data_IF_042281407935
#
_entry.id   IF_042281407935
#
_cell.length_a   1.000
_cell.length_b   1.000
_cell.length_c   1.000
_cell.angle_alpha   90.00
_cell.angle_beta   90.00
_cell.angle_gamma   90.00
#
_symmetry.space_group_name_H-M   'P 1'
#
loop_
_entity.id
_entity.type
_entity.pdbx_description
1 polymer ?
#
# COMPACT_ATOMS: atom_id res chain seq x y z
N UNK A 1 -25.03 14.86 58.56
CA UNK A 1 -24.97 16.06 57.64
C UNK A 1 -23.75 16.19 56.92
N UNK A 2 -24.19 16.61 55.65
CA UNK A 2 -23.13 16.33 54.87
C UNK A 2 -21.65 17.14 54.75
N UNK A 3 -20.83 16.47 54.84
CA UNK A 3 -19.47 16.99 55.35
C UNK A 3 -19.24 18.11 54.16
N UNK A 4 -18.49 19.19 54.56
CA UNK A 4 -18.50 20.53 54.08
C UNK A 4 -17.39 19.87 52.80
N UNK A 5 -17.21 20.81 51.73
CA UNK A 5 -16.05 20.32 51.13
C UNK A 5 -14.78 20.57 51.17
N UNK A 6 -14.48 21.53 52.75
CA UNK A 6 -13.43 21.73 52.73
C UNK A 6 -12.79 19.88 53.79
N UNK A 7 -14.03 19.68 54.44
CA UNK A 7 -13.36 18.72 55.38
C UNK A 7 -13.22 17.12 54.34
N UNK A 8 -14.36 17.12 52.86
CA UNK A 8 -13.74 16.43 52.17
C UNK A 8 -12.78 16.20 51.51
N UNK A 9 -11.96 17.11 51.45
CA UNK A 9 -10.93 17.59 50.52
C UNK A 9 -9.90 17.15 51.62
N UNK A 10 -9.90 17.46 52.47
CA UNK A 10 -9.05 17.08 54.16
C UNK A 10 -8.88 15.46 54.05
N UNK A 11 -9.77 15.12 54.03
CA UNK A 11 -10.00 13.98 54.47
C UNK A 11 -9.51 12.55 53.17
N UNK A 12 -10.19 13.03 51.81
CA UNK A 12 -9.35 12.74 50.50
C UNK A 12 -7.52 13.14 51.04
N UNK A 13 -7.07 14.49 51.12
CA UNK A 13 -5.72 14.28 50.93
C UNK A 13 -5.47 13.28 51.87
N UNK A 14 -5.82 12.71 53.33
CA UNK A 14 -5.24 12.22 54.48
C UNK A 14 -5.17 10.53 54.12
N UNK A 15 -6.23 10.10 52.97
CA UNK A 15 -6.41 8.81 52.37
C UNK A 15 -5.51 8.50 50.94
N UNK A 16 -5.43 9.62 50.20
CA UNK A 16 -4.42 9.09 49.02
C UNK A 16 -3.22 8.15 48.67
N UNK A 17 -2.87 8.06 50.31
CA UNK A 17 -1.66 7.28 49.77
C UNK A 17 -2.53 5.57 50.33
N UNK A 18 -3.89 5.12 51.04
CA UNK A 18 -4.00 4.23 50.97
C UNK A 18 -4.45 4.13 49.72
N UNK A 19 -5.61 4.55 49.07
CA UNK A 19 -5.96 4.81 47.80
C UNK A 19 -5.19 3.96 46.83
N UNK A 20 -3.73 4.96 46.72
CA UNK A 20 -2.64 4.33 46.16
C UNK A 20 -1.76 2.97 46.13
N UNK A 21 -1.80 2.34 47.24
CA UNK A 21 -1.81 1.02 47.64
C UNK A 21 -2.56 0.12 47.42
N UNK A 22 -3.81 0.64 47.57
CA UNK A 22 -5.22 -0.17 47.40
C UNK A 22 -5.21 -0.50 45.81
N UNK A 23 -4.80 0.95 45.04
CA UNK A 23 -4.90 0.50 43.41
C UNK A 23 -3.93 0.02 42.65
N UNK A 24 -2.79 -0.28 43.34
CA UNK A 24 -1.40 -1.44 43.13
C UNK A 24 -2.23 -2.59 43.32
N UNK A 25 -2.78 -2.77 44.48
CA UNK A 25 -2.97 -4.12 44.85
C UNK A 25 -4.35 -4.79 43.78
N UNK A 26 -4.91 -3.88 43.80
CA UNK A 26 -6.14 -4.30 42.75
C UNK A 26 -5.49 -4.94 41.64
N UNK A 27 -4.53 -4.00 40.90
CA UNK A 27 -4.02 -3.77 39.38
C UNK A 27 -3.64 -5.29 39.39
N UNK A 28 -2.23 -5.49 40.22
CA UNK A 28 -1.72 -7.17 39.99
C UNK A 28 -2.91 -8.04 40.53
N UNK A 29 -3.84 -8.02 41.39
CA UNK A 29 -5.02 -9.38 41.43
C UNK A 29 -5.97 -9.16 40.44
N UNK A 30 -5.94 -7.92 39.40
CA UNK A 30 -6.77 -8.15 38.41
C UNK A 30 -7.19 -7.50 36.98
N UNK A 31 -5.24 -7.49 36.87
CA UNK A 31 -4.85 -7.48 35.09
C UNK A 31 -3.38 -8.03 35.24
N UNK A 32 -3.63 -9.00 34.22
CA UNK A 32 -2.49 -10.21 34.16
C UNK A 32 -1.03 -9.65 33.24
N UNK A 33 -1.62 -8.91 32.29
CA UNK A 33 -0.42 -8.34 31.68
C UNK A 33 0.36 -7.28 32.76
N UNK A 34 0.01 -6.83 33.96
CA UNK A 34 0.59 -6.02 34.55
C UNK A 34 1.53 -6.30 36.05
N UNK A 35 0.96 -7.88 36.44
CA UNK A 35 1.38 -9.23 36.83
C UNK A 35 3.11 -9.60 36.11
N UNK A 36 2.75 -9.21 34.68
CA UNK A 36 3.65 -9.95 33.88
C UNK A 36 5.08 -8.82 33.47
N UNK A 37 4.78 -7.39 34.02
CA UNK A 37 5.75 -6.34 33.46
C UNK A 37 6.36 -6.56 34.07
N UNK A 38 8.36 -6.04 33.72
CA UNK A 38 9.51 -5.39 34.19
C UNK A 38 8.81 -4.92 35.24
N UNK A 39 10.11 -4.80 36.42
CA UNK A 39 9.95 -4.20 37.59
C UNK A 39 9.80 -2.57 38.05
N UNK A 40 10.70 -2.37 36.30
CA UNK A 40 11.09 -0.60 36.29
C UNK A 40 9.76 -0.34 35.78
N UNK A 41 8.87 -1.09 35.07
CA UNK A 41 7.50 -0.57 34.24
C UNK A 41 6.28 -0.49 35.37
N UNK A 42 6.38 -1.78 35.73
CA UNK A 42 5.31 -1.74 36.90
C UNK A 42 5.77 -0.90 37.94
N UNK A 43 6.91 -0.06 38.36
CA UNK A 43 7.16 0.86 39.08
C UNK A 43 6.48 2.07 38.18
N UNK A 44 6.66 2.92 37.29
CA UNK A 44 6.03 3.92 36.69
C UNK A 44 4.46 4.10 36.11
N UNK A 45 4.07 2.58 36.42
CA UNK A 45 2.58 2.24 35.95
C UNK A 45 1.69 2.66 37.40
N UNK A 46 2.71 2.45 38.40
CA UNK A 46 2.09 2.60 39.68
C UNK A 46 2.34 4.16 40.37
N UNK A 47 3.36 4.58 39.76
CA UNK A 47 3.33 6.42 39.38
C UNK A 47 2.34 6.77 38.76
N UNK A 48 1.57 6.70 37.95
CA UNK A 48 0.94 7.44 36.95
C UNK A 48 -0.66 7.09 37.74
N UNK A 49 -0.80 5.82 38.07
CA UNK A 49 -2.35 5.72 39.17
C UNK A 49 -2.19 6.92 40.27
N UNK A 50 -1.09 7.16 40.78
CA UNK A 50 -0.79 7.78 42.20
C UNK A 50 -1.10 9.75 41.69
N UNK A 51 -0.27 9.97 40.33
CA UNK A 51 -0.85 11.17 40.05
C UNK A 51 -1.98 11.06 39.68
N UNK A 52 -3.08 10.13 39.18
CA UNK A 52 -4.48 10.44 38.94
C UNK A 52 -5.63 10.48 40.24
N UNK A 53 -4.59 10.15 41.14
CA UNK A 53 -5.60 10.19 42.42
C UNK A 53 -5.17 12.01 42.65
N UNK A 54 -4.02 12.05 42.65
CA UNK A 54 -3.73 13.54 43.11
C UNK A 54 -4.32 14.72 42.42
N UNK A 55 -4.30 14.08 40.90
CA UNK A 55 -5.17 14.91 39.97
C UNK A 55 -6.49 15.15 40.10
N UNK A 56 -7.26 14.51 40.82
CA UNK A 56 -9.03 13.91 41.26
C UNK A 56 -8.83 14.70 42.21
N UNK A 57 -8.12 14.58 43.50
CA UNK A 57 -7.95 15.58 44.68
C UNK A 57 -7.91 16.99 44.03
N UNK A 58 -7.35 17.48 43.28
CA UNK A 58 -6.89 18.74 42.72
C UNK A 58 -8.10 19.28 41.63
N UNK A 59 -8.44 18.24 41.03
CA UNK A 59 -9.99 18.86 40.01
C UNK A 59 -11.05 18.57 40.77
N UNK A 60 -11.20 18.52 42.17
CA UNK A 60 -12.12 18.22 42.73
C UNK A 60 -12.04 19.76 43.48
N UNK A 61 -11.17 20.28 44.17
CA UNK A 61 -11.08 21.41 44.84
C UNK A 61 -11.24 22.13 43.85
N UNK A 62 -10.76 22.46 42.67
CA UNK A 62 -10.53 23.57 41.52
C UNK A 62 -11.91 22.68 40.00
N UNK A 63 -12.86 22.83 39.86
CA UNK A 63 -12.78 21.62 38.51
C UNK A 63 -12.63 23.00 37.63
N UNK A 64 -12.66 24.32 37.41
CA UNK A 64 -12.63 24.89 36.12
C UNK A 64 -10.83 24.46 36.10
N UNK A 65 -9.64 23.89 36.42
CA UNK A 65 -8.39 23.06 35.64
C UNK A 65 -8.52 22.05 35.16
N UNK A 66 -9.53 21.68 34.58
CA UNK A 66 -10.21 20.38 33.43
C UNK A 66 -9.30 20.39 32.48
N UNK A 67 -8.35 21.54 31.64
CA UNK A 67 -7.76 21.87 30.65
C UNK A 67 -6.53 20.96 30.67
N UNK A 68 -5.99 20.22 31.85
CA UNK A 68 -4.44 20.26 31.96
C UNK A 68 -4.67 18.61 32.93
N UNK A 69 -5.24 17.90 32.89
CA UNK A 69 -5.65 16.41 33.82
C UNK A 69 -5.14 15.47 33.11
N UNK A 70 -4.44 15.51 31.69
CA UNK A 70 -3.92 14.42 30.41
C UNK A 70 -2.51 14.81 30.71
N UNK A 71 -1.99 15.87 30.45
CA UNK A 71 -0.51 16.13 30.81
C UNK A 71 -0.18 16.51 31.92
N UNK A 72 -1.02 16.18 33.55
CA UNK A 72 -0.71 16.15 34.65
C UNK A 72 -0.53 14.74 34.82
N UNK A 73 -1.29 14.05 34.15
CA UNK A 73 -0.84 12.52 34.34
C UNK A 73 -0.11 11.68 34.07
N UNK A 74 -0.04 12.24 32.29
CA UNK A 74 1.00 11.48 32.01
C UNK A 74 1.78 11.79 31.45
N UNK A 75 2.00 12.93 32.00
CA UNK A 75 3.19 14.20 31.91
C UNK A 75 4.47 13.00 32.85
N UNK A 76 3.86 13.18 34.18
CA UNK A 76 5.28 12.24 35.18
C UNK A 76 5.46 11.22 35.01
N UNK A 77 4.75 10.37 33.57
CA UNK A 77 5.59 9.19 33.30
C UNK A 77 6.64 9.40 32.46
N UNK A 78 7.95 8.21 32.85
CA UNK A 78 8.97 7.94 31.44
C UNK A 78 8.43 7.89 30.05
N UNK A 79 9.08 8.36 29.31
CA UNK A 79 8.59 8.49 28.28
C UNK A 79 8.26 6.94 27.21
N UNK A 80 9.17 5.88 28.09
CA UNK A 80 9.43 4.81 27.39
C UNK A 80 8.06 4.17 27.45
N UNK A 81 7.27 4.58 28.75
CA UNK A 81 5.56 4.25 29.40
C UNK A 81 4.57 4.45 28.31
N UNK A 82 4.57 5.74 27.42
CA UNK A 82 3.73 5.57 26.90
C UNK A 82 3.80 5.05 25.39
N UNK A 83 5.15 4.29 25.15
CA UNK A 83 5.41 3.95 23.83
C UNK A 83 5.19 2.61 24.24
N UNK A 84 5.12 1.75 25.34
CA UNK A 84 4.86 0.54 25.25
C UNK A 84 3.29 -0.25 26.11
N UNK A 85 2.95 1.01 26.97
CA UNK A 85 1.53 0.94 27.16
C UNK A 85 0.25 1.63 26.10
N UNK A 86 -0.69 0.09 25.53
CA UNK A 86 -1.80 0.26 24.76
C UNK A 86 -2.97 0.85 25.26
N UNK A 87 -3.95 1.84 24.75
CA UNK A 87 -4.67 2.50 24.82
C UNK A 87 -5.84 1.70 25.57
N UNK A 88 -6.11 0.32 24.93
CA UNK A 88 -6.40 -0.58 25.89
C UNK A 88 -6.67 -0.73 27.58
N UNK A 89 -5.21 -0.77 27.59
CA UNK A 89 -4.01 -1.10 29.26
C UNK A 89 -4.58 -0.06 30.06
N UNK A 90 -4.40 1.23 28.99
CA UNK A 90 -4.72 2.52 29.63
C UNK A 90 -6.39 2.53 30.26
N UNK A 91 -7.04 2.11 29.64
CA UNK A 91 -8.44 2.04 29.85
C UNK A 91 -8.51 1.28 30.75
N UNK A 92 -8.20 0.18 31.04
CA UNK A 92 -8.19 -0.54 31.99
C UNK A 92 -7.40 -0.10 33.32
N UNK A 93 -6.45 0.42 33.26
CA UNK A 93 -5.82 1.20 34.41
C UNK A 93 -6.97 2.11 34.89
N UNK A 94 -7.08 2.75 34.40
CA UNK A 94 -8.08 3.95 34.52
C UNK A 94 -9.53 3.36 35.24
N UNK A 95 -10.14 2.62 34.62
CA UNK A 95 -11.50 1.63 35.16
C UNK A 95 -11.12 0.55 37.02
N UNK A 96 -9.60 0.29 36.49
CA UNK A 96 -9.15 -0.31 38.30
C UNK A 96 -9.39 1.42 39.09
N UNK A 97 -8.66 2.16 38.56
CA UNK A 97 -8.58 3.44 39.72
C UNK A 97 -9.68 3.72 40.18
N UNK A 98 -10.56 4.35 39.23
CA UNK A 98 -11.89 4.63 39.28
C UNK A 98 -12.67 3.81 40.19
N UNK A 99 -12.86 2.29 40.12
CA UNK A 99 -13.73 0.91 40.54
C UNK A 99 -13.19 1.29 41.87
N UNK A 100 -11.48 1.49 42.43
CA UNK A 100 -11.06 1.40 43.84
C UNK A 100 -11.35 2.90 44.36
N UNK A 101 -11.58 3.62 43.76
CA UNK A 101 -11.87 5.18 44.60
C UNK A 101 -13.50 4.77 44.81
N UNK A 102 -14.45 4.57 43.86
CA UNK A 102 -15.66 4.32 44.20
C UNK A 102 -15.92 3.45 45.08
N UNK A 103 -15.39 2.04 45.42
CA UNK A 103 -15.30 1.13 46.44
C UNK A 103 -15.11 1.98 48.05
N UNK A 104 -14.07 2.79 48.10
CA UNK A 104 -13.62 3.42 49.26
C UNK A 104 -15.04 4.31 49.36
N UNK A 105 -15.51 5.06 48.66
CA UNK A 105 -16.37 6.13 48.46
C UNK A 105 -17.94 5.95 48.69
N UNK A 106 -18.12 4.75 48.71
CA UNK A 106 -19.69 4.18 48.51
C UNK A 106 -20.70 5.02 50.04
N UNK A 107 -19.59 5.19 50.94
CA UNK A 107 -20.03 5.48 52.39
C UNK A 107 -20.52 7.42 52.60
N UNK A 108 -19.83 7.89 51.63
CA UNK A 108 -19.53 9.34 51.08
C UNK A 108 -21.11 9.89 50.50
N UNK A 109 -21.28 11.44 50.22
CA UNK A 109 -22.36 12.37 50.18
C UNK A 109 -22.02 12.29 48.12
N UNK A 110 -23.53 12.15 47.99
CA UNK A 110 -23.75 12.39 46.65
C UNK A 110 -23.06 13.49 45.64
N UNK A 111 -22.58 13.87 46.05
CA UNK A 111 -21.69 15.09 45.09
C UNK A 111 -20.18 14.75 44.97
N UNK A 112 -19.64 13.93 46.02
CA UNK A 112 -18.59 13.17 45.75
C UNK A 112 -18.55 12.39 44.73
N UNK A 113 -19.65 11.10 44.63
CA UNK A 113 -19.90 10.55 43.58
C UNK A 113 -19.70 10.87 42.28
N UNK A 114 -20.56 11.89 42.16
CA UNK A 114 -20.81 12.24 41.13
C UNK A 114 -19.51 13.04 40.49
N UNK A 115 -18.91 13.77 41.51
CA UNK A 115 -17.44 14.02 40.81
C UNK A 115 -16.71 13.28 40.47
N UNK A 116 -16.70 11.79 41.40
CA UNK A 116 -15.95 11.02 40.22
C UNK A 116 -16.37 10.19 39.20
N UNK A 117 -17.50 10.32 38.91
CA UNK A 117 -18.10 10.00 37.71
C UNK A 117 -17.55 11.13 36.56
N UNK A 118 -17.52 12.09 36.75
CA UNK A 118 -17.28 13.67 36.20
C UNK A 118 -16.19 13.29 35.79
N UNK A 119 -14.83 13.48 36.51
CA UNK A 119 -13.48 13.28 36.46
C UNK A 119 -12.93 12.04 35.41
N UNK A 120 -14.28 10.76 36.09
CA UNK A 120 -13.41 9.47 35.22
C UNK A 120 -13.96 9.66 33.51
N UNK A 121 -14.97 10.38 33.17
CA UNK A 121 -15.41 10.57 32.18
C UNK A 121 -14.33 11.56 31.51
N UNK A 122 -13.74 12.65 32.13
CA UNK A 122 -12.63 13.50 31.72
C UNK A 122 -11.25 12.99 31.21
N UNK A 123 -11.05 11.94 32.47
CA UNK A 123 -9.38 11.54 32.66
C UNK A 123 -9.73 10.50 31.08
N UNK A 124 -10.47 9.98 30.83
CA UNK A 124 -11.03 8.90 29.55
C UNK A 124 -10.72 9.44 28.39
N UNK A 125 -11.96 10.49 28.64
CA UNK A 125 -11.37 11.47 26.79
C UNK A 125 -9.99 11.92 26.87
N UNK A 126 -9.55 12.78 27.78
CA UNK A 126 -8.36 12.94 27.96
C UNK A 126 -7.11 11.98 27.41
N UNK A 127 -7.15 10.72 27.94
CA UNK A 127 -6.06 9.98 27.81
C UNK A 127 -6.52 9.43 25.77
N UNK A 128 -7.45 8.98 25.37
CA UNK A 128 -7.87 9.14 24.63
C UNK A 128 -7.61 9.79 23.34
N UNK A 129 -7.46 11.49 23.69
CA UNK A 129 -6.90 12.23 22.95
C UNK A 129 -5.27 12.28 22.75
N UNK A 130 -4.67 11.74 23.64
CA UNK A 130 -3.42 11.65 23.37
C UNK A 130 -2.93 10.14 23.09
N UNK A 131 -3.72 8.99 23.04
CA UNK A 131 -3.21 7.88 22.00
C UNK A 131 -3.95 8.21 20.56
N UNK A 132 -4.74 8.79 20.34
CA UNK A 132 -5.23 9.29 18.82
C UNK A 132 -4.36 10.13 18.38
N UNK A 133 -3.91 10.93 19.06
CA UNK A 133 -2.62 12.28 18.29
C UNK A 133 -1.13 11.34 17.82
N UNK A 134 -0.55 10.34 19.41
CA UNK A 134 0.28 9.23 19.04
C UNK A 134 -0.05 8.56 17.85
N UNK A 135 -1.09 7.74 17.57
CA UNK A 135 -1.57 6.84 16.51
C UNK A 135 -1.61 7.82 14.89
N UNK A 136 -2.15 9.59 15.26
CA UNK A 136 -2.12 10.25 14.02
C UNK A 136 -0.67 10.50 13.63
N UNK A 137 -0.16 10.75 14.64
CA UNK A 137 1.67 11.15 14.30
C UNK A 137 2.14 9.96 13.92
N UNK A 138 1.92 8.47 13.99
CA UNK A 138 2.67 7.31 13.61
C UNK A 138 2.04 6.79 11.91
N UNK A 139 0.71 7.55 11.84
CA UNK A 139 0.33 7.07 10.73
C UNK A 139 0.95 8.14 9.62
N UNK A 140 0.77 9.56 10.04
CA UNK A 140 1.60 10.24 9.06
C UNK A 140 3.54 9.97 8.67
N UNK A 141 3.84 9.32 9.74
CA UNK A 141 5.11 8.86 9.71
C UNK A 141 5.11 7.71 8.19
N UNK A 142 4.08 6.50 8.70
CA UNK A 142 4.06 5.67 7.78
C UNK A 142 4.07 6.69 6.20
N UNK A 143 2.87 6.74 5.93
CA UNK A 143 2.64 7.67 4.81
C UNK A 143 3.64 8.51 4.04
N UNK A 144 4.20 8.88 5.12
CA UNK A 144 5.47 9.69 4.44
C UNK A 144 6.63 8.97 4.20
N UNK A 145 6.92 7.75 4.85
CA UNK A 145 7.69 6.69 4.57
C UNK A 145 7.31 5.93 3.21
N UNK A 146 5.93 5.83 3.00
CA UNK A 146 5.62 5.41 1.75
C UNK A 146 5.97 6.28 0.51
N UNK A 147 5.56 7.32 0.82
CA UNK A 147 5.66 8.09 -0.43
C UNK A 147 7.46 8.50 -0.98
N UNK A 148 7.55 8.26 0.06
CA UNK A 148 8.93 8.27 -0.43
C UNK A 148 9.89 7.03 -0.98
N UNK A 149 9.15 6.21 -0.71
CA UNK A 149 9.45 4.76 -1.02
C UNK A 149 9.14 4.48 -2.44
N UNK A 150 7.65 5.11 -2.68
CA UNK A 150 6.95 5.45 -3.80
C UNK A 150 7.81 6.29 -4.96
N UNK A 151 7.96 7.17 -4.32
CA UNK A 151 8.91 8.33 -5.42
C UNK A 151 10.30 7.73 -5.87
N UNK A 152 10.54 7.24 -4.98
CA UNK A 152 11.98 6.51 -5.18
C UNK A 152 12.12 5.17 -6.42
N UNK A 153 10.74 4.71 -5.98
CA UNK A 153 10.86 3.55 -7.59
C UNK A 153 10.01 4.33 -8.57
N UNK A 154 9.33 5.54 -8.52
CA UNK A 154 8.93 5.79 -9.45
C UNK A 154 10.68 6.89 -10.14
N UNK A 155 11.54 7.03 -9.56
CA UNK A 155 12.52 8.12 -10.27
C UNK A 155 13.27 6.46 -10.63
N UNK A 156 12.83 5.45 -9.74
CA UNK A 156 14.50 4.56 -10.39
C UNK A 156 15.94 4.62 -9.67
N UNK A 157 15.55 5.58 -8.51
CA UNK A 157 16.80 6.00 -7.78
C UNK A 157 16.83 5.12 -6.58
N UNK A 158 17.56 3.98 -6.06
CA UNK A 158 18.08 2.84 -5.04
C UNK A 158 18.79 3.43 -4.70
N UNK A 159 18.80 3.20 -3.28
CA UNK A 159 19.89 3.84 -2.36
C UNK A 159 19.50 2.28 -1.22
N UNK A 160 20.81 2.06 -0.57
CA UNK A 160 20.74 0.86 0.01
C UNK A 160 19.89 0.70 1.42
N UNK A 161 19.64 2.00 1.63
CA UNK A 161 18.24 1.63 2.88
C UNK A 161 16.71 1.23 2.21
N UNK A 162 16.59 1.04 1.11
CA UNK A 162 15.56 1.26 0.44
C UNK A 162 14.82 0.06 0.87
N UNK A 163 15.13 -1.39 0.54
CA UNK A 163 14.93 -2.73 1.57
C UNK A 163 14.49 -3.23 2.37
N UNK A 164 15.35 -2.00 3.50
CA UNK A 164 14.70 -1.98 5.25
C UNK A 164 13.60 -1.10 5.18
N UNK A 165 13.14 0.34 4.45
CA UNK A 165 12.16 1.03 4.54
C UNK A 165 10.96 0.02 3.87
N UNK A 166 10.95 -0.76 2.87
CA UNK A 166 9.71 -1.54 2.51
C UNK A 166 9.21 -2.55 3.30
N UNK A 167 10.83 -3.31 3.88
CA UNK A 167 10.08 -4.34 4.86
C UNK A 167 9.49 -3.46 6.12
N UNK A 168 9.47 -2.28 6.60
CA UNK A 168 9.43 -1.92 7.64
C UNK A 168 7.81 -1.10 7.62
N UNK A 169 6.89 -1.06 6.57
CA UNK A 169 5.84 -0.81 5.68
C UNK A 169 5.33 -1.89 5.69
N UNK A 170 5.83 -3.26 5.95
CA UNK A 170 5.07 -4.45 6.20
C UNK A 170 4.80 -5.52 4.72
N UNK A 171 5.50 -4.84 3.52
CA UNK A 171 5.83 -5.41 1.94
C UNK A 171 6.53 -6.89 2.39
N UNK A 172 5.88 -8.41 2.06
CA UNK A 172 6.23 -9.19 2.04
C UNK A 172 6.45 -10.04 0.68
N UNK A 173 6.38 -8.79 -0.14
CA UNK A 173 6.48 -9.77 -1.76
C UNK A 173 8.36 -9.57 -2.05
N UNK A 174 8.61 -11.38 -2.26
CA UNK A 174 9.84 -11.46 -3.15
C UNK A 174 8.98 -11.71 -4.46
N UNK A 175 8.25 -11.25 -5.19
CA UNK A 175 7.25 -11.63 -6.23
C UNK A 175 7.47 -11.03 -7.21
N UNK A 176 7.03 -10.80 -8.54
CA UNK A 176 6.62 -10.01 -9.51
C UNK A 176 5.94 -8.60 -9.03
N UNK A 177 5.79 -7.76 -9.57
CA UNK A 177 5.45 -6.21 -9.87
C UNK A 177 4.73 -5.82 -10.57
N UNK A 178 3.51 -5.32 -10.61
CA UNK A 178 3.14 -3.93 -11.33
C UNK A 178 2.23 -2.72 -10.89
N UNK A 179 2.82 -1.28 -11.62
CA UNK A 179 2.47 -0.14 -11.65
C UNK A 179 1.24 0.42 -12.02
N UNK A 180 -0.26 0.53 -11.14
CA UNK A 180 -1.19 0.61 -11.66
C UNK A 180 -1.74 2.14 -11.47
N UNK A 181 -1.86 2.98 -12.65
CA UNK A 181 -1.96 4.41 -12.24
C UNK A 181 -3.19 4.84 -13.17
N UNK A 182 -4.20 5.64 -12.13
CA UNK A 182 -5.03 6.27 -12.61
C UNK A 182 -5.33 7.57 -11.75
N UNK A 183 -6.32 8.42 -11.46
CA UNK A 183 -7.09 9.67 -11.01
C UNK A 183 -6.97 9.74 -10.07
N UNK A 184 -6.30 10.36 -8.73
CA UNK A 184 -7.28 10.12 -7.20
C UNK A 184 -8.43 10.70 -7.49
N UNK A 185 -9.05 10.11 -6.56
CA UNK A 185 -10.01 10.52 -5.99
C UNK A 185 -10.47 11.73 -5.38
N UNK A 186 -11.49 12.04 -5.04
CA UNK A 186 -11.36 13.30 -4.05
C UNK A 186 -11.20 13.13 -2.95
N UNK A 187 -11.61 11.91 -2.01
CA UNK A 187 -11.59 11.70 -0.84
C UNK A 187 -10.65 9.80 -1.02
N UNK A 188 -10.00 9.90 -0.64
CA UNK A 188 -8.80 8.48 -0.65
C UNK A 188 -9.04 7.67 0.74
N UNK A 189 -9.56 6.36 0.23
CA UNK A 189 -9.58 5.74 1.66
C UNK A 189 -8.87 4.41 1.20
N UNK A 190 -7.32 4.77 1.47
CA UNK A 190 -6.42 4.36 1.52
C UNK A 190 -6.39 2.90 2.53
N UNK A 191 -7.07 2.74 3.54
CA UNK A 191 -7.51 1.31 4.00
C UNK A 191 -8.41 0.81 3.41
N UNK A 192 -9.41 1.00 3.00
CA UNK A 192 -9.90 0.22 1.55
C UNK A 192 -9.35 -0.65 0.62
N UNK A 193 -8.12 0.15 -0.10
CA UNK A 193 -7.54 -0.18 -0.69
C UNK A 193 -6.45 -1.57 -0.51
N UNK A 194 -6.21 -1.12 0.97
CA UNK A 194 -5.00 -2.42 1.82
C UNK A 194 -6.05 -3.23 2.09
N UNK A 195 -7.09 -3.07 2.52
CA UNK A 195 -8.17 -4.53 2.49
C UNK A 195 -8.50 -4.89 1.71
N UNK A 196 -8.92 -4.96 0.55
CA UNK A 196 -8.86 -5.32 -0.76
C UNK A 196 -7.81 -6.14 -1.60
N UNK A 197 -6.50 -5.14 -1.28
CA UNK A 197 -5.27 -6.00 -1.61
C UNK A 197 -5.16 -7.26 -0.63
N UNK A 198 -4.89 -7.04 0.40
CA UNK A 198 -4.78 -7.99 1.28
C UNK A 198 -5.45 -9.31 0.85
N UNK A 199 -7.24 -8.89 0.73
CA UNK A 199 -8.13 -10.14 0.39
C UNK A 199 -7.75 -10.96 -1.12
N UNK A 200 -6.79 -10.30 -1.88
CA UNK A 200 -6.25 -10.86 -3.07
C UNK A 200 -5.03 -11.58 -3.10
N UNK A 201 -4.37 -11.55 -1.31
CA UNK A 201 -3.12 -11.75 -1.12
C UNK A 201 -2.03 -10.96 -1.77
N UNK A 202 -2.33 -9.66 -2.55
CA UNK A 202 -1.18 -8.53 -2.63
C UNK A 202 -0.59 -7.70 -1.46
N UNK A 203 0.38 -7.38 -1.50
CA UNK A 203 0.80 -6.26 -1.06
C UNK A 203 0.93 -5.07 -2.23
N UNK A 204 0.70 -3.55 -1.68
CA UNK A 204 0.71 -2.77 -2.05
C UNK A 204 1.25 -1.33 -1.27
N UNK A 205 1.74 -0.80 -2.14
CA UNK A 205 1.77 0.61 -1.42
C UNK A 205 1.15 1.87 -2.29
N UNK A 206 1.02 2.80 -1.46
CA UNK A 206 0.28 3.51 -2.19
C UNK A 206 0.92 5.19 -2.03
N UNK A 207 1.54 5.82 -3.36
CA UNK A 207 1.32 7.00 -3.83
C UNK A 207 0.69 8.23 -4.26
N UNK A 208 0.92 9.14 -4.16
CA UNK A 208 -0.25 9.92 -4.72
C UNK A 208 0.58 11.02 -5.08
N UNK A 209 0.75 11.30 -6.57
CA UNK A 209 1.31 12.59 -7.33
C UNK A 209 0.24 13.40 -7.52
N UNK A 210 0.22 14.16 -6.73
CA UNK A 210 -0.81 15.55 -7.46
C UNK A 210 -1.97 14.87 -7.75
N UNK A 211 -2.64 14.87 -9.01
CA UNK A 211 -4.24 14.39 -9.72
C UNK A 211 -3.96 12.78 -9.95
N UNK A 212 -2.81 12.32 -9.26
CA UNK A 212 -2.62 10.43 -9.94
C UNK A 212 -2.43 9.95 -8.79
N UNK A 213 -3.13 9.01 -8.90
CA UNK A 213 -3.09 8.00 -8.02
C UNK A 213 -2.17 6.74 -8.29
N UNK A 214 -1.03 6.25 -7.68
CA UNK A 214 -0.08 5.19 -8.40
C UNK A 214 -0.30 4.18 -7.16
N UNK A 215 -1.03 3.21 -7.50
CA UNK A 215 -0.56 1.72 -6.53
C UNK A 215 0.55 0.80 -7.31
N UNK A 216 1.34 0.72 -6.27
CA UNK A 216 2.88 -0.48 -6.50
C UNK A 216 2.18 -1.59 -6.00
N UNK A 217 1.93 -2.57 -6.99
CA UNK A 217 1.40 -3.92 -6.52
C UNK A 217 2.33 -4.92 -6.59
N UNK A 218 2.39 -5.64 -5.58
CA UNK A 218 3.51 -6.87 -5.74
C UNK A 218 2.44 -8.41 -5.19
N UNK A 219 2.99 -9.36 -5.59
CA UNK A 219 1.81 -10.60 -5.52
C UNK A 219 2.90 -11.17 -4.54
N UNK A 220 1.92 -11.71 -3.46
CA UNK A 220 2.50 -12.33 -1.51
C UNK A 220 3.11 -13.90 -2.13
N UNK A 221 2.51 -14.09 -3.60
CA UNK A 221 2.95 -15.72 -4.10
C UNK A 221 2.94 -15.42 -5.27
N UNK A 222 4.74 -16.12 -5.54
CA UNK A 222 4.92 -15.89 -7.25
C UNK A 222 4.32 -16.86 -8.12
N UNK A 223 4.39 -16.50 -9.41
CA UNK A 223 3.23 -17.29 -10.34
C UNK A 223 3.99 -18.57 -10.23
N UNK A 224 3.05 -19.92 -10.34
CA UNK A 224 4.05 -20.97 -10.95
C UNK A 224 4.28 -21.09 -12.35
N UNK A 225 5.53 -20.74 -12.23
CA UNK A 225 6.77 -21.17 -13.12
C UNK A 225 8.04 -19.03 -13.49
N UNK A 226 7.76 -18.76 -12.23
CA UNK A 226 8.62 -17.82 -12.57
C UNK A 226 10.04 -17.60 -11.25
N UNK A 227 10.38 -18.83 -10.97
CA UNK A 227 11.10 -19.36 -10.44
C UNK A 227 12.70 -18.75 -10.95
N UNK A 228 13.29 -17.94 -10.35
CA UNK A 228 14.55 -17.48 -10.84
C UNK A 228 15.57 -17.98 -10.24
N UNK A 229 16.69 -18.91 -10.98
CA UNK A 229 17.66 -20.05 -10.24
C UNK A 229 18.40 -19.28 -9.64
N UNK A 230 18.49 -18.76 -8.13
CA UNK A 230 18.76 -17.92 -7.23
C UNK A 230 18.79 -18.15 -6.26
N UNK A 231 18.45 -19.79 -5.51
CA UNK A 231 19.28 -20.33 -4.53
C UNK A 231 20.03 -21.91 -4.08
N UNK A 232 20.51 -22.45 -4.63
CA UNK A 232 21.05 -23.21 -3.68
C UNK A 232 21.21 -23.40 -2.43
N UNK A 233 20.07 -24.17 -1.79
CA UNK A 233 20.18 -24.79 -0.75
C UNK A 233 18.45 -24.79 0.10
N UNK A 234 17.87 -25.73 -0.28
CA UNK A 234 17.06 -26.56 0.52
C UNK A 234 16.66 -27.43 -0.24
N UNK A 235 16.83 -28.83 0.25
CA UNK A 235 16.30 -30.03 0.41
C UNK A 235 14.89 -30.36 -0.18
N UNK A 236 14.41 -30.95 -1.12
CA UNK A 236 13.31 -32.40 -1.33
C UNK A 236 12.42 -31.85 -0.44
N UNK A 237 11.36 -31.29 -1.17
CA UNK A 237 9.53 -31.57 -0.81
C UNK A 237 9.35 -31.67 -2.71
N UNK A 238 9.07 -33.09 -2.73
CA UNK A 238 7.96 -33.35 -3.45
C UNK A 238 6.28 -32.68 -3.18
N UNK A 239 5.98 -31.59 -3.18
CA UNK A 239 5.14 -30.97 -3.49
C UNK A 239 3.96 -30.96 -3.92
N UNK A 240 2.82 -31.37 -4.57
CA UNK A 240 1.87 -31.76 -4.94
C UNK A 240 1.77 -30.26 -5.98
N UNK A 241 1.72 -30.72 -6.85
CA UNK A 241 1.58 -29.95 -8.19
C UNK A 241 -0.16 -29.50 -8.41
N UNK A 242 -0.97 -30.50 -7.69
CA UNK A 242 -2.26 -31.02 -8.48
C UNK A 242 -2.59 -29.98 -7.81
N UNK A 243 -2.78 -28.84 -6.25
CA UNK A 243 -3.34 -28.15 -5.48
C UNK A 243 -3.01 -27.00 -5.45
N UNK A 244 -2.17 -25.94 -6.44
CA UNK A 244 -2.09 -24.80 -6.39
C UNK A 244 -3.12 -24.59 -6.52
N UNK A 245 -4.04 -23.09 -5.78
CA UNK A 245 -4.61 -22.26 -6.34
C UNK A 245 -4.02 -21.40 -6.81
N UNK A 246 -5.31 -20.90 -8.17
CA UNK A 246 -4.71 -20.17 -9.20
C UNK A 246 -4.53 -18.57 -8.71
N UNK A 247 -3.29 -18.65 -8.55
CA UNK A 247 -2.11 -17.05 -9.00
C UNK A 247 -3.26 -15.98 -9.38
N UNK A 248 -4.05 -14.48 -8.66
CA UNK A 248 -4.89 -14.06 -9.47
C UNK A 248 -3.79 -12.82 -10.61
N UNK A 249 -4.14 -13.17 -11.94
CA UNK A 249 -3.24 -12.38 -12.74
C UNK A 249 -2.90 -10.36 -12.22
N UNK A 250 -2.36 -9.76 -12.15
CA UNK A 250 -2.11 -8.42 -12.05
C UNK A 250 -3.24 -7.79 -12.69
N UNK A 251 -3.75 -7.93 -13.64
CA UNK A 251 -5.10 -7.75 -14.19
C UNK A 251 -6.41 -7.64 -13.58
N UNK A 252 -6.70 -8.42 -12.87
CA UNK A 252 -7.66 -8.68 -12.33
C UNK A 252 -7.64 -7.84 -10.74
N UNK A 253 -6.51 -8.34 -10.61
CA UNK A 253 -6.04 -7.24 -8.82
C UNK A 253 -6.40 -5.91 -9.11
N UNK A 254 -5.67 -5.30 -10.96
CA UNK A 254 -6.60 -4.26 -11.09
C UNK A 254 -7.55 -3.71 -11.26
N UNK A 255 -8.57 -4.87 -11.43
CA UNK A 255 -10.04 -4.56 -11.52
C UNK A 255 -10.61 -4.40 -10.35
N UNK A 256 -10.13 -5.60 -9.13
CA UNK A 256 -10.94 -5.48 -7.87
C UNK A 256 -10.17 -4.31 -7.00
N UNK A 257 -9.09 -3.32 -7.66
CA UNK A 257 -8.58 -2.20 -6.81
C UNK A 257 -9.05 -0.75 -7.91
N UNK A 258 -9.63 -1.14 -8.99
CA UNK A 258 -10.65 0.27 -9.38
C UNK A 258 -11.39 0.99 -9.37
N UNK A 259 -12.62 0.68 -8.01
CA UNK A 259 -12.90 1.34 -7.55
C UNK A 259 -12.53 1.95 -6.13
N UNK A 260 -11.76 1.93 -5.93
CA UNK A 260 -10.75 2.96 -5.27
C UNK A 260 -9.91 4.24 -5.68
N UNK A 261 -10.02 4.05 -7.47
CA UNK A 261 -9.55 5.62 -8.12
C UNK A 261 -10.77 6.28 -8.98
N UNK A 262 -10.13 7.51 -9.08
CA UNK A 262 -11.38 8.67 -9.37
C UNK A 262 -11.51 8.04 -11.22
N UNK A 263 -12.41 9.08 -11.69
CA UNK A 263 -13.61 8.90 -12.88
C UNK A 263 -11.85 8.76 -14.07
N UNK A 264 -11.89 8.48 -15.03
CA UNK A 264 -11.10 8.86 -16.14
C UNK A 264 -10.50 7.50 -16.78
N UNK A 265 -9.12 7.43 -17.00
CA UNK A 265 -8.43 6.59 -17.31
C UNK A 265 -7.78 5.44 -15.99
N UNK A 266 -7.63 4.45 -16.11
CA UNK A 266 -6.72 2.94 -15.21
C UNK A 266 -5.91 2.77 -15.99
N UNK A 267 -4.63 3.01 -15.75
CA UNK A 267 -3.50 1.93 -17.11
C UNK A 267 -2.79 1.07 -15.58
N UNK A 268 -2.50 -0.06 -16.11
CA UNK A 268 -1.83 -1.14 -15.50
C UNK A 268 -0.49 -1.18 -16.37
N UNK A 269 0.84 -0.94 -15.74
CA UNK A 269 2.19 -1.48 -15.95
C UNK A 269 2.35 -2.73 -16.36
N UNK A 270 3.07 -3.25 -17.30
CA UNK A 270 3.86 -4.55 -17.63
C UNK A 270 4.56 -4.88 -16.12
N UNK A 271 4.33 -6.39 -15.94
CA UNK A 271 4.84 -7.48 -15.15
C UNK A 271 6.78 -7.23 -15.20
N UNK A 272 7.09 -7.14 -14.27
CA UNK A 272 8.76 -7.40 -14.20
C UNK A 272 8.92 -7.85 -12.92
N UNK A 273 9.85 -8.60 -12.11
CA UNK A 273 10.51 -9.69 -11.59
C UNK A 273 10.30 -8.88 -9.97
N UNK A 274 10.93 -8.20 -9.96
CA UNK A 274 11.44 -7.58 -8.40
C UNK A 274 10.55 -6.48 -8.47
N UNK A 275 10.33 -5.30 -7.24
CA UNK A 275 10.45 -4.46 -6.91
C UNK A 275 11.41 -3.00 -7.31
N UNK A 276 12.66 -3.70 -7.74
CA UNK A 276 13.63 -2.65 -7.82
C UNK A 276 13.72 -2.80 -9.56
N UNK A 277 12.76 -3.52 -10.27
CA UNK A 277 12.55 -3.51 -11.48
C UNK A 277 10.88 -2.42 -11.89
N UNK A 278 10.59 -2.14 -10.67
CA UNK A 278 9.30 -1.43 -10.78
C UNK A 278 8.95 -0.18 -11.09
N UNK A 279 10.30 0.72 -11.39
CA UNK A 279 10.40 1.57 -12.24
C UNK A 279 10.28 1.77 -13.35
N UNK A 280 10.30 0.59 -14.03
CA UNK A 280 10.01 -0.02 -15.36
C UNK A 280 8.51 0.08 -15.42
N UNK A 281 8.46 -0.49 -14.82
CA UNK A 281 6.46 -0.72 -15.22
C UNK A 281 5.87 0.65 -14.92
N UNK A 282 6.27 1.46 -13.53
CA UNK A 282 5.87 3.01 -13.66
C UNK A 282 5.81 3.83 -14.35
N UNK A 283 6.90 3.80 -14.89
CA UNK A 283 7.82 4.52 -16.39
C UNK A 283 6.42 4.33 -17.18
N UNK A 284 6.43 2.77 -17.61
CA UNK A 284 5.31 2.77 -18.93
C UNK A 284 3.75 3.37 -18.62
N UNK A 285 3.70 2.96 -16.85
CA UNK A 285 2.04 2.96 -16.69
C UNK A 285 1.49 4.81 -16.80
N UNK A 286 2.63 5.81 -15.82
CA UNK A 286 2.56 6.95 -16.32
C UNK A 286 2.54 7.53 -17.56
N UNK A 287 3.54 6.91 -18.46
CA UNK A 287 3.60 7.39 -19.65
C UNK A 287 2.13 6.96 -20.68
N UNK A 288 1.55 5.63 -19.94
CA UNK A 288 0.40 5.27 -21.06
C UNK A 288 -0.66 5.99 -20.16
N UNK A 289 -0.96 6.40 -18.70
CA UNK A 289 -1.83 7.35 -18.40
C UNK A 289 -2.24 8.75 -18.61
N UNK A 290 -1.12 9.75 -19.20
CA UNK A 290 -1.23 10.52 -20.38
C UNK A 290 -1.00 10.55 -21.17
N UNK A 291 -1.32 9.05 -22.30
CA UNK A 291 -1.77 9.07 -23.57
C UNK A 291 -2.94 8.66 -23.73
N UNK A 292 -3.43 7.55 -22.61
CA UNK A 292 -4.63 6.68 -22.53
C UNK A 292 -5.95 7.56 -23.12
N UNK A 293 -6.24 9.06 -23.08
CA UNK A 293 -7.14 9.13 -24.05
C UNK A 293 -7.33 9.98 -25.57
N UNK A 294 -6.29 9.29 -25.94
CA UNK A 294 -6.07 9.05 -27.34
C UNK A 294 -6.77 7.65 -28.19
N UNK A 295 -6.95 6.80 -26.95
CA UNK A 295 -7.69 5.43 -27.37
C UNK A 295 -9.43 5.95 -26.92
N UNK A 296 -10.13 6.26 -27.66
CA UNK A 296 -11.34 6.49 -27.33
C UNK A 296 -12.53 5.37 -26.29
N UNK A 297 -12.17 4.40 -27.10
CA UNK A 297 -12.97 3.00 -26.24
C UNK A 297 -11.60 2.41 -25.44
N UNK A 298 -10.45 2.65 -24.41
CA UNK A 298 -10.12 2.43 -23.87
C UNK A 298 -10.57 1.27 -23.08
N UNK A 299 -10.48 -0.15 -22.81
CA UNK A 299 -10.37 -0.87 -21.50
C UNK A 299 -10.25 -0.15 -20.26
N UNK A 300 -10.79 -0.23 -18.76
CA UNK A 300 -10.80 0.19 -17.79
C UNK A 300 -10.37 -0.99 -16.59
N UNK A 301 -9.13 -1.45 -16.48
CA UNK A 301 -7.56 -0.39 -16.71
C UNK A 301 -7.26 -1.16 -17.72
N UNK A 302 -6.80 -0.20 -18.92
CA UNK A 302 -5.92 -0.31 -20.03
C UNK A 302 -4.47 -1.13 -19.88
N UNK A 303 -3.79 -1.72 -20.22
CA UNK A 303 -2.46 -2.18 -20.44
C UNK A 303 -1.67 -1.23 -21.22
N UNK A 304 -0.53 -1.05 -20.03
CA UNK A 304 0.35 0.54 -20.75
C UNK A 304 1.07 -0.25 -22.38
N UNK A 305 1.27 -1.27 -22.23
CA UNK A 305 1.61 -2.12 -23.69
C UNK A 305 0.62 -1.91 -24.41
N UNK A 306 -0.67 -2.28 -24.70
CA UNK A 306 -1.72 -1.72 -25.51
C UNK A 306 -1.39 -0.36 -25.98
N UNK A 307 -0.83 0.48 -25.11
CA UNK A 307 -0.68 1.84 -25.40
C UNK A 307 0.66 2.26 -26.41
N UNK A 308 1.53 1.34 -26.64
CA UNK A 308 2.99 1.34 -26.99
C UNK A 308 3.08 2.33 -28.47
N UNK A 309 2.07 2.48 -29.87
CA UNK A 309 1.73 3.51 -30.47
C UNK A 309 2.16 4.89 -29.87
N UNK A 310 1.15 5.29 -29.34
CA UNK A 310 0.57 6.59 -28.50
C UNK A 310 1.73 6.81 -27.60
N UNK A 311 2.57 6.29 -27.03
CA UNK A 311 3.70 6.63 -25.75
C UNK A 311 4.36 7.03 -27.03
N UNK A 312 4.46 5.85 -27.98
CA UNK A 312 5.85 6.14 -28.84
C UNK A 312 5.97 7.63 -29.62
N UNK A 313 4.43 7.81 -30.18
CA UNK A 313 4.49 9.08 -30.77
C UNK A 313 4.52 10.45 -29.74
N UNK A 314 4.01 10.15 -28.42
CA UNK A 314 4.06 11.33 -27.65
C UNK A 314 5.90 11.31 -27.30
N UNK A 315 6.62 10.56 -27.68
CA UNK A 315 8.52 10.35 -27.21
C UNK A 315 8.92 9.71 -26.46
N UNK A 316 7.83 8.76 -25.66
CA UNK A 316 8.31 7.54 -24.32
C UNK A 316 9.16 6.83 -25.36
N UNK A 317 10.75 6.50 -25.04
CA UNK A 317 11.42 6.22 -25.87
C UNK A 317 11.65 4.91 -25.01
N UNK A 318 11.21 4.44 -24.05
CA UNK A 318 10.42 2.77 -23.11
C UNK A 318 9.86 2.36 -24.79
N UNK A 319 8.59 3.05 -24.40
CA UNK A 319 7.62 2.40 -25.49
C UNK A 319 8.30 2.56 -27.23
N UNK A 320 9.32 2.99 -27.47
CA UNK A 320 9.69 2.99 -29.04
C UNK A 320 10.79 1.50 -28.90
N UNK A 321 11.79 1.68 -27.86
CA UNK A 321 12.59 0.33 -27.80
C UNK A 321 11.84 -0.75 -27.74
N UNK A 322 10.75 -0.83 -26.91
CA UNK A 322 9.73 -2.31 -26.66
C UNK A 322 9.40 -2.72 -27.90
N UNK A 323 8.64 -1.74 -29.05
CA UNK A 323 8.23 -1.83 -30.79
C UNK A 323 9.50 -2.41 -31.36
N UNK A 324 10.32 -1.62 -31.44
CA UNK A 324 11.75 -2.50 -32.17
C UNK A 324 11.80 -3.83 -31.59
N UNK A 325 12.23 -4.34 -29.94
CA UNK A 325 12.97 -4.99 -29.33
C UNK A 325 11.79 -5.89 -29.49
N UNK A 326 10.56 -6.17 -29.21
CA UNK A 326 9.82 -6.76 -28.81
C UNK A 326 9.31 -7.55 -30.38
N UNK A 327 8.99 -6.75 -31.30
CA UNK A 327 8.52 -6.76 -32.60
C UNK A 327 9.43 -7.00 -33.62
N UNK A 328 9.80 -5.68 -34.15
CA UNK A 328 10.93 -6.11 -35.02
C UNK A 328 11.85 -6.44 -35.03
N UNK A 329 12.56 -6.76 -34.49
CA UNK A 329 14.09 -7.40 -34.33
C UNK A 329 13.61 -8.96 -34.24
N UNK A 330 12.52 -9.19 -33.73
CA UNK A 330 12.26 -10.65 -33.92
C UNK A 330 11.75 -11.28 -35.16
N UNK A 331 11.31 -10.50 -35.60
CA UNK A 331 10.84 -10.84 -36.85
C UNK A 331 11.84 -10.79 -38.12
N UNK A 332 12.65 -9.81 -37.79
CA UNK A 332 13.82 -9.51 -38.86
C UNK A 332 14.95 -10.40 -39.11
N UNK A 333 15.26 -11.11 -37.52
CA UNK A 333 16.41 -11.83 -37.30
C UNK A 333 15.84 -13.61 -37.48
N UNK A 334 14.38 -13.60 -37.30
CA UNK A 334 13.85 -15.19 -37.42
C UNK A 334 13.50 -15.34 -38.97
N UNK A 335 12.33 -14.26 -39.85
CA UNK A 335 12.80 -14.83 -40.91
C UNK A 335 11.67 -12.96 -41.49
N UNK A 336 12.66 -13.19 -42.89
CA UNK A 336 12.47 -11.69 -43.55
C UNK A 336 11.06 -12.11 -44.40
N UNK A 337 10.91 -13.16 -44.43
CA UNK A 337 9.34 -13.50 -45.31
C UNK A 337 8.61 -13.33 -44.30
N UNK A 338 8.14 -13.32 -43.07
CA UNK A 338 7.34 -13.32 -42.24
C UNK A 338 7.12 -11.52 -42.13
N UNK A 339 8.21 -11.26 -42.03
CA UNK A 339 7.99 -9.80 -42.04
C UNK A 339 7.25 -8.96 -43.18
N UNK A 340 7.88 -9.31 -44.36
CA UNK A 340 7.51 -8.89 -45.22
C UNK A 340 5.82 -9.35 -45.87
N UNK A 341 5.29 -10.62 -45.83
CA UNK A 341 4.22 -10.83 -45.37
C UNK A 341 3.02 -10.23 -44.31
N UNK A 342 3.93 -9.75 -43.20
CA UNK A 342 3.09 -8.76 -42.07
C UNK A 342 2.58 -7.30 -42.57
N UNK A 343 3.94 -7.14 -43.53
CA UNK A 343 3.79 -5.49 -44.38
C UNK A 343 3.01 -5.62 -44.86
N UNK A 344 3.22 -6.29 -46.35
CA UNK A 344 1.71 -6.40 -47.05
C UNK A 344 0.46 -6.77 -46.90
N UNK A 345 0.59 -7.21 -45.60
CA UNK A 345 -1.11 -7.26 -45.06
C UNK A 345 -1.59 -6.03 -44.89
N UNK A 346 -0.50 -5.45 -43.94
CA UNK A 346 -1.27 -4.19 -43.07
C UNK A 346 -1.33 -2.97 -44.02
N UNK A 347 -0.35 -3.03 -45.04
CA UNK A 347 -0.18 -2.41 -46.36
C UNK A 347 -1.99 -2.29 -47.06
N UNK A 348 -2.62 -3.69 -47.30
CA UNK A 348 -3.94 -3.96 -48.23
C UNK A 348 -4.60 -4.11 -47.07
N UNK A 349 -4.66 -3.08 -45.93
CA UNK A 349 -5.96 -2.86 -45.20
C UNK A 349 -6.36 -4.43 -44.33
N UNK A 350 -5.24 -5.37 -44.37
CA UNK A 350 -5.21 -6.45 -43.64
C UNK A 350 -6.81 -7.01 -43.98
N UNK A 351 -6.69 -7.34 -45.69
CA UNK A 351 -7.22 -8.24 -47.09
C UNK A 351 -6.21 -9.62 -46.81
N UNK A 352 -6.29 -10.72 -46.24
CA UNK A 352 -6.02 -11.63 -47.17
C UNK A 352 -5.73 -12.24 -48.47
N UNK A 353 -6.81 -12.15 -49.04
CA UNK A 353 -7.13 -11.95 -50.63
C UNK A 353 -6.38 -11.32 -51.41
N UNK A 354 -6.30 -9.69 -50.70
CA UNK A 354 -5.26 -8.99 -51.44
C UNK A 354 -3.66 -9.02 -51.41
N UNK A 355 -3.16 -9.47 -49.94
CA UNK A 355 -2.18 -9.78 -49.73
C UNK A 355 -1.93 -11.11 -50.69
N UNK A 356 -2.29 -12.30 -50.73
CA UNK A 356 -2.16 -13.21 -51.57
C UNK A 356 -1.95 -13.10 -52.71
N UNK A 357 -2.82 -12.23 -53.73
CA UNK A 357 -2.62 -12.33 -54.80
C UNK A 357 -1.12 -11.46 -55.01
N UNK A 358 -0.98 -9.87 -54.10
CA UNK A 358 0.63 -9.50 -54.20
C UNK A 358 1.41 -9.50 -54.29
N UNK A 359 1.92 -10.69 -53.26
CA UNK A 359 2.71 -11.79 -52.63
C UNK A 359 3.15 -12.86 -53.74
N UNK A 360 2.05 -13.49 -54.43
CA UNK A 360 1.57 -14.20 -55.52
C UNK A 360 1.88 -15.82 -54.53
N UNK A 361 1.41 -16.00 -53.93
CA UNK A 361 0.87 -17.17 -52.61
C UNK A 361 -0.55 -17.50 -52.58
N UNK A 362 -1.07 -18.37 -52.02
CA UNK A 362 -2.42 -18.77 -51.84
C UNK A 362 -2.80 -18.30 -50.57
N UNK A 363 -4.15 -17.71 -50.58
CA UNK A 363 -4.87 -16.86 -48.79
C UNK A 363 -4.42 -17.45 -47.89
N UNK A 364 -4.68 -19.31 -47.12
CA UNK A 364 -3.79 -19.37 -46.12
C UNK A 364 -2.77 -20.05 -46.41
N UNK A 365 -1.56 -19.53 -47.51
CA UNK A 365 -0.22 -19.13 -46.89
C UNK A 365 -0.21 -18.17 -46.15
N UNK A 366 -0.74 -17.25 -46.51
CA UNK A 366 -0.63 -15.49 -45.73
C UNK A 366 -0.94 -16.06 -44.30
N UNK A 367 -2.41 -16.71 -44.32
CA UNK A 367 -2.86 -17.16 -42.65
C UNK A 367 -2.24 -17.63 -42.11
N UNK A 368 -1.19 -18.42 -42.55
CA UNK A 368 -0.50 -19.56 -42.02
C UNK A 368 0.86 -18.69 -41.13
N UNK A 369 1.25 -17.89 -42.09
CA UNK A 369 2.56 -17.01 -42.11
C UNK A 369 1.88 -15.85 -40.98
N UNK A 370 0.66 -15.33 -40.78
CA UNK A 370 0.51 -14.42 -40.00
C UNK A 370 0.15 -15.06 -38.39
N UNK A 371 -0.43 -16.66 -38.44
CA UNK A 371 -0.40 -17.24 -37.24
C UNK A 371 1.05 -17.47 -36.87
N UNK A 372 1.95 -17.82 -37.87
CA UNK A 372 3.31 -17.76 -37.24
C UNK A 372 3.90 -16.38 -36.82
N UNK A 373 3.98 -15.18 -37.60
CA UNK A 373 3.96 -14.30 -37.13
C UNK A 373 3.51 -13.85 -35.23
N UNK A 374 1.79 -14.19 -35.35
CA UNK A 374 1.64 -13.76 -33.89
C UNK A 374 2.44 -15.24 -32.86
N UNK A 375 3.25 -16.43 -32.98
CA UNK A 375 3.69 -16.94 -32.21
C UNK A 375 5.01 -16.46 -31.92
N UNK A 376 5.89 -15.89 -33.23
CA UNK A 376 6.74 -15.18 -32.56
C UNK A 376 6.67 -13.85 -31.89
N UNK A 377 6.01 -13.06 -31.49
CA UNK A 377 5.73 -11.75 -31.31
C UNK A 377 4.70 -12.22 -29.82
N UNK A 378 3.86 -13.00 -29.75
CA UNK A 378 3.05 -12.91 -28.49
C UNK A 378 1.68 -12.16 -29.00
N UNK A 379 1.71 -11.52 -30.27
CA UNK A 379 0.51 -10.66 -30.19
C UNK A 379 -0.28 -11.13 -31.33
N UNK A 380 -1.87 -11.35 -31.33
CA UNK A 380 -2.87 -11.61 -32.35
C UNK A 380 -2.70 -10.11 -33.65
N UNK A 381 -1.89 -10.98 -34.80
CA UNK A 381 -1.78 -10.09 -35.82
C UNK A 381 -3.27 -9.67 -36.69
N UNK A 382 -4.11 -9.98 -35.80
CA UNK A 382 -5.50 -10.04 -36.77
C UNK A 382 -6.33 -9.08 -36.46
N UNK A 383 -5.54 -8.77 -34.91
CA UNK A 383 -6.32 -7.61 -34.06
C UNK A 383 -6.71 -5.92 -34.25
N UNK A 384 -7.46 -5.87 -34.20
CA UNK A 384 -7.44 -4.61 -34.72
C UNK A 384 -6.82 -3.20 -33.50
N UNK A 385 -6.55 -3.38 -32.51
CA UNK A 385 -5.36 -2.83 -31.60
C UNK A 385 -4.14 -3.17 -31.86
N UNK A 386 -3.78 -4.28 -31.79
CA UNK A 386 -2.52 -4.92 -32.32
C UNK A 386 -2.08 -4.44 -34.28
N UNK A 387 -3.23 -4.03 -34.84
CA UNK A 387 -2.42 -3.88 -36.35
C UNK A 387 -2.13 -2.32 -36.01
N UNK A 388 -2.72 -1.86 -35.20
CA UNK A 388 -1.49 -0.31 -34.71
C UNK A 388 -0.16 -0.38 -34.55
N UNK A 389 -0.20 -1.19 -33.68
CA UNK A 389 0.97 -1.97 -32.61
C UNK A 389 1.93 -2.20 -33.83
N UNK A 390 1.41 -3.32 -34.26
CA UNK A 390 2.68 -3.87 -35.60
C UNK A 390 3.06 -3.22 -36.36
N UNK A 391 1.93 -1.97 -37.22
CA UNK A 391 2.21 -1.22 -37.60
C UNK A 391 3.47 0.18 -37.47
N UNK A 392 2.71 0.15 -36.22
CA UNK A 392 4.03 1.52 -35.86
C UNK A 392 5.27 0.95 -35.18
N UNK A 393 5.69 -0.56 -34.85
CA UNK A 393 6.55 -1.36 -34.87
C UNK A 393 7.36 -1.49 -36.12
N UNK A 394 6.85 -1.45 -37.09
CA UNK A 394 7.04 -1.89 -38.53
C UNK A 394 8.03 -0.34 -38.99
N UNK A 395 7.32 0.79 -38.94
CA UNK A 395 7.42 1.86 -39.15
C UNK A 395 9.05 2.34 -38.44
N UNK A 396 8.97 1.93 -36.93
CA UNK A 396 10.37 2.50 -36.05
C UNK A 396 11.67 1.94 -36.03
N UNK A 397 11.31 0.42 -36.44
CA UNK A 397 12.07 -0.38 -36.75
C UNK A 397 12.88 0.08 -38.16
N UNK A 398 11.91 -0.07 -39.13
CA UNK A 398 12.90 0.49 -40.59
C UNK A 398 13.69 1.80 -40.34
N UNK A 399 12.62 2.88 -39.51
CA UNK A 399 14.18 4.04 -39.73
C UNK A 399 15.35 3.92 -38.46
N UNK A 400 15.33 2.79 -37.38
CA UNK A 400 16.05 2.59 -36.88
C UNK A 400 17.49 2.38 -37.58
N UNK A 401 17.22 1.15 -38.99
CA UNK A 401 18.02 0.50 -39.37
C UNK A 401 19.04 1.37 -40.61
N UNK A 402 17.66 2.66 -41.12
CA UNK A 402 18.46 3.53 -41.76
C UNK A 402 19.25 4.29 -41.17
N UNK A 403 19.20 4.51 -39.77
CA UNK A 403 19.92 5.57 -39.15
C UNK A 403 21.18 4.73 -38.61
N UNK A 404 21.20 3.03 -38.26
CA UNK A 404 22.40 2.40 -38.32
C UNK A 404 23.73 2.38 -39.36
N UNK A 405 23.07 1.93 -40.54
CA UNK A 405 23.69 2.50 -41.77
C UNK A 405 24.30 3.41 -41.96
N UNK A 406 23.76 4.59 -41.89
CA UNK A 406 24.62 6.20 -41.42
C UNK A 406 25.52 6.51 -41.18
N UNK A 407 26.15 5.76 -39.76
CA UNK A 407 26.47 6.36 -38.20
C UNK A 407 27.91 4.95 -38.70
N UNK A 408 28.12 3.89 -39.86
CA UNK A 408 29.19 3.04 -39.94
C UNK A 408 30.11 3.40 -41.31
N UNK A 409 30.16 5.11 -41.70
CA UNK A 409 30.96 5.47 -42.64
C UNK A 409 31.86 6.22 -42.15
#
# INVERSE_FOLDING_TARGET
MAKSKAETLAWLRTISGELATATIKRLDATLPWYGDMPPGRRSAVGLVAQAGIKSFIQWYEDPSTTTWIASDVFGSAPRELLRSVTLQQTLQLIRVVVEVVEDRVKGADASLREAILLYSREIAFASADVYARAAEARGLWDARLEALVVDSILSGEYDDELPSRIAALGWHGHGEVSVLVGTTPRVLDVDQLRRTARHLQADVLIGVQGNRLVLVIGRSIPAPGSATPASEAASAAETDEANAEPTLSFMDIARALEPGFGPGHLVLGHEVPSLVDASRSAKAALAGFAVARAWRNAPRPTLADDLLPERALAGDPLARSTLVNRVYRPLQDQSPELMATLWCYLDNGRSLEATARELYVHPNTVRYRLKRVSQVIGWDATGAREALILQSALILGTMNDHDGAGTRR
#
